data_IF_560042716663
#
_entry.id   IF_560042716663
#
_cell.length_a   1.000
_cell.length_b   1.000
_cell.length_c   1.000
_cell.angle_alpha   90.00
_cell.angle_beta   90.00
_cell.angle_gamma   90.00
#
_symmetry.space_group_name_H-M   'P 1'
#
loop_
_entity.id
_entity.type
_entity.pdbx_description
1 polymer ?
#
# COMPACT_ATOMS: atom_id res chain seq x y z
N UNK A 1 -1.21 -11.80 9.72
CA UNK A 1 -2.10 -12.40 8.32
C UNK A 1 -2.79 -11.02 7.28
N UNK A 2 -2.96 -10.74 6.29
CA UNK A 2 -3.60 -10.11 5.60
C UNK A 2 -4.40 -10.39 4.19
N UNK A 3 -5.93 -10.19 4.62
CA UNK A 3 -6.29 -10.63 3.61
C UNK A 3 -7.35 -9.41 2.49
N UNK A 4 -7.12 -9.25 1.30
CA UNK A 4 -7.47 -8.48 0.24
C UNK A 4 -8.85 -9.10 -0.56
N UNK A 5 -9.75 -8.97 -0.26
CA UNK A 5 -10.80 -9.10 -1.12
C UNK A 5 -11.31 -7.73 -2.09
N UNK A 6 -11.91 -8.22 -3.41
CA UNK A 6 -12.25 -6.91 -4.45
C UNK A 6 -13.86 -8.42 -4.52
N UNK A 7 -14.54 -6.89 -4.85
CA UNK A 7 -16.22 -7.53 -4.93
C UNK A 7 -16.61 -6.29 -6.09
N UNK A 8 -17.62 -6.15 -6.86
CA UNK A 8 -18.29 -5.36 -7.78
C UNK A 8 -18.21 -3.65 -7.25
N UNK A 9 -18.53 -3.57 -5.62
CA UNK A 9 -18.42 -2.26 -5.05
C UNK A 9 -17.31 -1.64 -4.11
N UNK A 10 -16.81 -3.13 -3.12
CA UNK A 10 -15.80 -2.45 -2.39
C UNK A 10 -14.68 -3.30 -2.83
N UNK A 11 -13.25 -2.80 -2.05
CA UNK A 11 -12.10 -3.69 -1.89
C UNK A 11 -12.29 -3.65 -0.07
N UNK A 12 -12.15 -5.02 0.20
CA UNK A 12 -12.24 -5.23 1.74
C UNK A 12 -11.04 -5.46 2.01
N UNK A 13 -10.05 -5.32 3.38
CA UNK A 13 -9.07 -5.76 3.62
C UNK A 13 -9.16 -6.06 5.19
N UNK A 14 -8.78 -6.99 5.19
CA UNK A 14 -8.42 -7.73 6.92
C UNK A 14 -7.60 -7.96 7.37
N UNK A 15 -6.93 -7.58 8.33
CA UNK A 15 -5.45 -7.63 9.06
C UNK A 15 -5.59 -8.61 10.28
N UNK A 16 -5.08 -9.49 10.55
CA UNK A 16 -4.95 -9.96 11.51
C UNK A 16 -3.71 -9.99 12.16
N UNK A 17 -3.29 -9.05 13.13
CA UNK A 17 -1.83 -9.32 14.01
C UNK A 17 -2.28 -10.03 15.18
N UNK A 18 -1.00 -10.55 15.78
CA UNK A 18 -0.80 -11.87 16.53
C UNK A 18 0.61 -10.14 17.93
N UNK A 19 0.26 -10.40 19.23
CA UNK A 19 0.16 -9.77 20.40
C UNK A 19 0.70 -10.49 21.07
N UNK A 20 2.24 -10.23 21.69
CA UNK A 20 2.26 -10.85 23.23
C UNK A 20 1.31 -10.18 24.42
N UNK A 21 1.68 -10.95 25.59
CA UNK A 21 0.55 -10.63 26.76
C UNK A 21 1.37 -8.92 27.11
N UNK A 22 0.54 -8.26 27.07
CA UNK A 22 0.49 -7.13 28.04
C UNK A 22 0.00 -6.46 28.98
N UNK A 23 0.25 -5.10 30.01
CA UNK A 23 -0.75 -5.22 31.31
C UNK A 23 -1.80 -4.81 31.14
N UNK A 24 -2.94 -4.34 29.91
CA UNK A 24 -4.11 -4.72 29.71
C UNK A 24 -4.21 -5.79 29.45
N UNK A 25 -3.73 -6.78 28.66
CA UNK A 25 -3.82 -8.04 28.03
C UNK A 25 -2.93 -9.35 28.45
N UNK A 26 -3.13 -9.79 29.94
CA UNK A 26 -2.30 -10.59 30.62
C UNK A 26 -2.06 -12.09 29.76
N UNK A 27 -2.17 -12.26 28.87
CA UNK A 27 -2.12 -13.78 27.41
C UNK A 27 -2.49 -13.44 26.45
N UNK A 28 -1.47 -13.87 25.74
CA UNK A 28 -1.51 -13.47 24.03
C UNK A 28 -2.68 -13.78 23.33
N UNK A 29 -2.51 -12.54 22.59
CA UNK A 29 -4.02 -12.64 22.05
C UNK A 29 -3.63 -11.70 20.68
N UNK A 30 -4.90 -11.72 19.59
CA UNK A 30 -4.73 -11.70 18.11
C UNK A 30 -5.54 -10.36 17.83
N UNK A 31 -5.81 -9.17 17.33
CA UNK A 31 -6.56 -8.49 17.23
C UNK A 31 -6.47 -8.05 15.35
N UNK A 32 -7.83 -8.46 15.01
CA UNK A 32 -8.49 -8.10 13.49
C UNK A 32 -8.93 -6.81 13.33
N UNK A 33 -8.26 -6.20 12.23
CA UNK A 33 -8.78 -4.74 11.68
C UNK A 33 -9.68 -4.88 10.60
N UNK A 34 -10.83 -4.91 10.21
CA UNK A 34 -11.21 -5.17 8.73
C UNK A 34 -11.68 -3.71 8.13
N UNK A 35 -11.01 -2.85 6.82
CA UNK A 35 -11.81 -2.00 6.23
C UNK A 35 -12.69 -2.24 4.95
N UNK A 36 -13.50 -1.34 4.65
CA UNK A 36 -14.42 -1.68 3.47
C UNK A 36 -14.29 -0.49 2.73
N UNK A 37 -13.69 -0.19 1.32
CA UNK A 37 -13.25 0.55 0.79
C UNK A 37 -14.57 0.84 -0.38
N UNK A 38 -15.17 1.94 -0.62
CA UNK A 38 -15.59 2.06 -2.47
C UNK A 38 -14.18 1.88 -3.21
N UNK A 39 -14.82 0.83 -4.03
CA UNK A 39 -14.31 1.31 -5.09
C UNK A 39 -13.67 1.97 -6.25
N UNK A 40 -15.06 3.26 -5.98
CA UNK A 40 -14.83 4.76 -6.59
C UNK A 40 -14.13 5.77 -5.55
N UNK A 41 -13.80 5.33 -4.80
CA UNK A 41 -13.03 5.86 -3.51
C UNK A 41 -11.56 5.50 -3.62
N UNK A 42 -10.95 4.54 -4.45
CA UNK A 42 -9.65 4.08 -4.68
C UNK A 42 -9.16 5.25 -6.04
N UNK A 43 -8.16 6.03 -5.89
CA UNK A 43 -7.78 7.25 -5.87
C UNK A 43 -6.49 6.75 -7.15
N UNK A 44 -5.72 5.55 -6.50
CA UNK A 44 -4.19 5.27 -7.11
C UNK A 44 -4.01 3.83 -6.73
N UNK A 45 -3.77 2.85 -7.77
CA UNK A 45 -3.33 1.58 -7.88
C UNK A 45 -1.77 1.31 -8.04
N UNK A 46 -0.72 1.40 -7.58
CA UNK A 46 0.29 0.96 -7.45
C UNK A 46 1.42 -0.26 -7.30
N UNK A 47 1.97 -0.60 -8.91
CA UNK A 47 2.52 -1.66 -8.75
C UNK A 47 3.67 -2.05 -8.69
N UNK A 48 4.74 -2.16 -7.92
CA UNK A 48 6.16 -2.98 -8.34
C UNK A 48 6.12 -3.93 -8.09
N UNK A 49 7.09 -4.20 -9.14
CA UNK A 49 8.20 -5.61 -9.60
C UNK A 49 9.18 -5.49 -9.15
N UNK A 50 9.89 -7.07 -8.45
CA UNK A 50 11.06 -7.03 -8.57
C UNK A 50 11.28 -8.08 -9.46
N UNK A 51 12.45 -8.54 -9.87
CA UNK A 51 12.94 -9.10 -10.41
C UNK A 51 14.61 -10.12 -10.33
N UNK A 52 14.54 -11.32 -9.92
CA UNK A 52 16.00 -11.75 -9.48
C UNK A 52 16.85 -12.34 -10.76
N UNK A 53 18.14 -11.70 -10.92
CA UNK A 53 18.71 -11.86 -12.22
C UNK A 53 18.49 -10.99 -13.40
N UNK A 54 18.10 -9.91 -13.83
CA UNK A 54 17.64 -9.57 -14.96
C UNK A 54 18.44 -9.49 -15.92
N UNK A 55 19.92 -9.90 -16.00
CA UNK A 55 21.19 -9.78 -17.06
C UNK A 55 20.69 -11.14 -18.42
N UNK A 56 20.65 -10.48 -19.63
CA UNK A 56 20.29 -11.79 -20.38
C UNK A 56 20.85 -13.12 -20.28
N UNK A 57 22.23 -13.32 -20.02
CA UNK A 57 22.99 -14.07 -19.62
C UNK A 57 22.46 -15.12 -18.83
N UNK A 58 21.90 -14.62 -17.62
CA UNK A 58 21.19 -15.12 -16.43
C UNK A 58 20.28 -16.39 -16.61
N UNK A 59 19.51 -16.73 -17.89
CA UNK A 59 18.48 -17.78 -18.09
C UNK A 59 17.26 -16.89 -18.33
N UNK A 60 17.29 -15.30 -17.70
CA UNK A 60 15.85 -14.42 -17.90
C UNK A 60 14.78 -14.52 -19.14
N UNK A 61 13.93 -15.41 -19.25
CA UNK A 61 13.29 -15.41 -20.32
C UNK A 61 12.68 -13.91 -20.11
N UNK A 62 12.37 -13.06 -21.49
CA UNK A 62 11.32 -12.21 -21.44
C UNK A 62 9.88 -12.98 -21.23
N UNK A 63 9.20 -12.32 -19.95
CA UNK A 63 8.11 -13.33 -19.36
C UNK A 63 8.75 -14.05 -18.48
N UNK A 64 9.40 -14.41 -17.66
CA UNK A 64 9.86 -14.89 -16.15
C UNK A 64 8.67 -13.73 -15.68
N UNK A 65 8.46 -14.75 -14.12
CA UNK A 65 7.47 -14.27 -12.99
C UNK A 65 8.30 -13.37 -11.90
N UNK A 66 7.69 -12.25 -12.09
CA UNK A 66 8.78 -11.51 -10.91
C UNK A 66 8.82 -12.42 -9.56
N UNK A 67 10.15 -11.81 -8.70
CA UNK A 67 10.50 -12.76 -7.37
C UNK A 67 9.58 -12.19 -6.27
N UNK A 68 9.14 -10.70 -6.78
CA UNK A 68 8.27 -10.37 -6.02
C UNK A 68 7.17 -9.30 -6.13
N UNK A 69 6.63 -8.85 -5.44
CA UNK A 69 5.30 -7.60 -5.96
C UNK A 69 4.96 -7.02 -4.91
N UNK A 70 4.66 -5.81 -4.69
CA UNK A 70 4.14 -4.70 -4.22
C UNK A 70 2.90 -4.06 -4.66
N UNK A 71 2.03 -4.41 -4.15
CA UNK A 71 0.67 -3.55 -4.59
C UNK A 71 0.66 -2.06 -3.38
N UNK A 72 0.44 -1.49 -3.99
CA UNK A 72 0.05 -0.11 -3.08
C UNK A 72 -1.14 0.79 -3.52
N UNK A 73 -2.14 0.92 -2.97
CA UNK A 73 -3.81 1.18 -3.02
C UNK A 73 -3.66 2.11 -2.46
N UNK A 74 -3.96 3.38 -3.35
CA UNK A 74 -4.59 4.33 -2.33
C UNK A 74 -6.23 5.16 -2.20
N UNK A 75 -6.28 5.06 -1.02
CA UNK A 75 -7.69 5.59 -1.01
C UNK A 75 -8.32 7.20 -0.19
N UNK A 76 -7.52 7.17 0.45
CA UNK A 76 -6.98 8.43 1.30
C UNK A 76 -7.83 8.94 2.72
N UNK A 77 -8.44 7.31 3.26
CA UNK A 77 -9.42 7.26 4.00
C UNK A 77 -8.68 8.53 5.33
N UNK A 78 -7.46 8.75 5.64
CA UNK A 78 -7.02 9.80 6.19
C UNK A 78 -6.21 10.47 5.53
N UNK A 79 -5.56 11.85 5.77
CA UNK A 79 -4.97 12.74 5.44
C UNK A 79 -3.91 13.38 6.65
N UNK A 80 -3.19 13.30 7.06
CA UNK A 80 -1.79 13.76 7.94
C UNK A 80 -1.38 15.03 7.06
N UNK A 81 -1.61 16.21 7.94
CA UNK A 81 -1.26 17.52 7.33
C UNK A 81 -0.24 18.12 8.37
N UNK A 82 0.74 17.99 8.02
CA UNK A 82 2.19 18.80 8.64
C UNK A 82 2.23 19.79 8.13
N UNK A 83 2.22 21.22 8.51
CA UNK A 83 1.99 22.77 8.55
C UNK A 83 3.52 23.10 9.16
N UNK A 84 4.50 23.97 8.64
CA UNK A 84 5.24 24.87 9.34
C UNK A 84 5.23 26.18 9.06
N UNK A 85 5.27 27.66 9.48
CA UNK A 85 5.38 29.15 9.03
C UNK A 85 6.11 28.97 7.87
N UNK A 86 6.10 29.85 6.83
CA UNK A 86 6.81 29.69 6.00
C UNK A 86 7.72 30.50 5.81
N UNK A 87 9.50 30.11 6.15
CA UNK A 87 10.49 31.07 5.81
C UNK A 87 10.85 31.61 4.84
N UNK A 88 11.68 33.08 4.72
CA UNK A 88 12.36 33.75 3.80
C UNK A 88 13.58 33.91 3.80
N UNK A 89 14.41 33.56 2.72
CA UNK A 89 15.73 33.63 3.09
C UNK A 89 16.36 34.71 3.38
N UNK A 90 15.57 36.31 3.54
CA UNK A 90 15.48 37.67 3.85
C UNK A 90 15.24 37.75 5.22
N UNK A 91 16.61 38.20 5.83
CA UNK A 91 16.29 38.36 7.10
C UNK A 91 15.62 39.90 8.66
N UNK A 92 15.50 40.51 6.73
CA UNK A 92 14.78 41.75 6.92
C UNK A 92 13.35 41.93 6.92
N UNK A 93 12.84 40.66 6.33
CA UNK A 93 11.72 40.42 5.31
C UNK A 93 10.23 40.02 6.46
N UNK A 94 9.61 41.09 7.16
CA UNK A 94 8.57 41.27 8.29
C UNK A 94 6.85 40.77 7.67
N UNK A 95 7.12 39.98 6.16
CA UNK A 95 6.05 39.53 5.31
C UNK A 95 5.14 38.37 6.21
N UNK A 96 4.28 38.19 6.31
CA UNK A 96 3.64 36.73 6.17
C UNK A 96 3.20 36.39 5.02
N UNK A 97 4.24 34.67 4.75
CA UNK A 97 4.29 34.25 3.40
C UNK A 97 3.10 33.05 3.91
N UNK A 98 2.15 33.02 5.11
CA UNK A 98 1.40 31.86 5.24
C UNK A 98 2.43 30.61 6.02
N UNK A 99 1.91 29.52 5.14
CA UNK A 99 2.98 27.94 6.28
C UNK A 99 2.67 27.22 4.63
N UNK A 100 3.59 26.66 5.16
CA UNK A 100 4.59 25.23 3.87
C UNK A 100 4.10 24.45 4.73
N UNK A 101 3.98 22.92 3.96
CA UNK A 101 3.85 21.76 4.86
C UNK A 101 3.87 20.68 3.88
N UNK A 102 3.67 19.69 3.70
CA UNK A 102 3.53 17.86 3.82
C UNK A 102 2.02 17.23 3.92
N UNK A 103 1.65 17.28 2.77
CA UNK A 103 0.37 15.56 3.19
C UNK A 103 0.25 14.62 2.91
N UNK A 104 0.42 14.01 3.67
CA UNK A 104 0.60 12.47 3.80
C UNK A 104 -1.10 12.02 4.00
N UNK A 105 -1.18 10.43 2.67
CA UNK A 105 -2.31 10.08 3.25
C UNK A 105 -1.80 8.46 3.05
N UNK A 106 -2.99 8.05 4.30
CA UNK A 106 -2.78 6.67 4.50
C UNK A 106 -3.09 5.59 2.91
N UNK A 107 -2.54 4.53 2.80
CA UNK A 107 -1.95 4.49 1.28
C UNK A 107 -2.21 2.30 2.23
N UNK A 108 -2.98 1.26 1.45
CA UNK A 108 -2.85 0.18 2.03
C UNK A 108 -1.70 -0.17 0.97
N UNK A 109 -0.79 -1.05 1.52
CA UNK A 109 0.79 -1.46 0.81
C UNK A 109 0.54 -2.94 1.29
N UNK A 110 0.96 -3.98 0.38
CA UNK A 110 1.16 -5.39 0.33
C UNK A 110 2.33 -5.89 -0.40
N UNK A 111 2.79 -6.71 0.69
CA UNK A 111 4.20 -7.32 -0.21
C UNK A 111 4.27 -8.89 -0.68
N UNK A 112 4.22 -9.18 -1.41
CA UNK A 112 4.41 -10.82 -1.77
C UNK A 112 5.38 -10.96 -2.65
N UNK A 113 6.39 -12.16 -1.91
CA UNK A 113 7.60 -12.61 -2.81
C UNK A 113 7.46 -14.24 -2.70
N UNK A 114 8.22 -14.74 -4.35
CA UNK A 114 8.24 -15.90 -4.36
C UNK A 114 8.80 -17.05 -3.28
N UNK A 115 10.11 -16.42 -2.10
CA UNK A 115 10.92 -16.80 -1.60
C UNK A 115 10.23 -17.13 -0.39
N UNK A 116 9.17 -16.30 0.18
CA UNK A 116 8.33 -16.44 1.16
C UNK A 116 6.74 -17.11 1.24
N UNK A 117 6.28 -16.58 -0.05
CA UNK A 117 4.83 -16.92 -0.05
C UNK A 117 4.85 -17.74 -1.03
N UNK A 118 5.42 -18.01 -1.91
CA UNK A 118 5.65 -18.93 -3.13
C UNK A 118 4.91 -17.99 -4.35
N UNK A 119 5.42 -18.73 -5.80
CA UNK A 119 5.53 -18.24 -7.10
C UNK A 119 4.31 -17.69 -7.52
N UNK A 120 3.09 -18.72 -7.17
CA UNK A 120 1.62 -18.90 -6.82
C UNK A 120 1.12 -17.43 -6.40
N UNK A 121 1.41 -16.87 -5.04
CA UNK A 121 1.03 -15.53 -4.51
C UNK A 121 1.68 -14.57 -5.17
N UNK A 122 2.76 -14.44 -5.89
CA UNK A 122 2.95 -13.71 -6.53
C UNK A 122 2.07 -13.47 -7.90
N UNK A 123 1.76 -14.22 -8.68
CA UNK A 123 0.76 -13.98 -9.59
C UNK A 123 -0.28 -14.07 -9.37
N UNK A 124 -1.00 -14.39 -7.84
CA UNK A 124 -1.96 -13.68 -7.22
C UNK A 124 -2.30 -12.73 -7.11
N UNK A 125 -1.18 -11.94 -6.68
CA UNK A 125 -1.18 -10.24 -6.07
C UNK A 125 -1.06 -9.03 -7.39
N UNK A 126 -0.80 -9.83 -8.29
CA UNK A 126 -0.39 -9.15 -9.62
C UNK A 126 -1.89 -9.59 -10.71
N UNK A 127 -2.72 -10.52 -10.56
CA UNK A 127 -3.52 -10.81 -11.19
C UNK A 127 -4.64 -9.35 -10.21
N UNK A 128 -4.72 -10.04 -8.98
CA UNK A 128 -5.82 -9.00 -8.30
C UNK A 128 -5.61 -7.40 -8.20
N UNK A 129 -4.30 -7.03 -8.56
CA UNK A 129 -4.36 -6.20 -8.96
C UNK A 129 -4.86 -5.45 -10.26
N UNK A 130 -4.31 -6.16 -11.15
CA UNK A 130 -5.05 -5.96 -12.59
C UNK A 130 -6.57 -5.61 -12.50
N UNK A 131 -7.32 -6.44 -11.93
CA UNK A 131 -8.60 -6.46 -11.93
C UNK A 131 -9.17 -5.39 -10.71
N UNK A 132 -8.45 -5.10 -9.88
CA UNK A 132 -8.64 -4.15 -9.14
C UNK A 132 -8.48 -2.60 -9.85
N UNK A 133 -7.44 -2.63 -10.92
CA UNK A 133 -7.18 -0.86 -11.71
C UNK A 133 -8.43 -1.48 -12.90
N UNK A 134 -8.82 -2.51 -13.43
CA UNK A 134 -10.19 -2.33 -14.05
C UNK A 134 -11.28 -1.69 -13.56
N UNK A 135 -11.65 -2.65 -12.49
CA UNK A 135 -12.80 -2.01 -11.47
C UNK A 135 -12.68 -0.45 -11.34
N UNK A 136 -11.39 -0.05 -11.19
CA UNK A 136 -11.32 1.66 -10.61
C UNK A 136 -11.94 2.60 -12.07
N UNK A 137 -11.65 2.09 -12.95
CA UNK A 137 -12.14 2.75 -14.91
C UNK A 137 -13.85 2.27 -14.80
N UNK A 138 -14.04 1.15 -14.60
CA UNK A 138 -15.83 0.66 -14.57
C UNK A 138 -16.80 1.55 -13.77
N UNK A 139 -16.48 2.63 -12.68
CA UNK A 139 -17.23 3.28 -11.85
C UNK A 139 -17.76 4.37 -12.36
#
# INVERSE_FOLDING_TARGET
MTVVVLTSTRLVVAHTDEHPPDEMLPSPYTATTTEAVAVTAVRSVVVQRMVSHPAPDAGHTAGGLPSEAVLTVAWGAIRRVDLEPAQCSDPDCEADHGYSGTVTADDFSIRVSAAADGTDAVERLLSFARTLSESTTQS
#
